data_IF_274996505713
#
_entry.id   IF_274996505713
#
_cell.length_a   1.000
_cell.length_b   1.000
_cell.length_c   1.000
_cell.angle_alpha   90.00
_cell.angle_beta   90.00
_cell.angle_gamma   90.00
#
_symmetry.space_group_name_H-M   'P 1'
#
loop_
_entity.id
_entity.type
_entity.pdbx_description
1 polymer ?
#
# COMPACT_ATOMS: atom_id res chain seq x y z
N UNK A 1 -9.03 4.61 3.63
CA UNK A 1 -9.55 5.27 4.12
C UNK A 1 -8.99 6.66 3.59
N UNK A 2 -9.60 7.98 3.21
CA UNK A 2 -9.12 8.83 2.34
C UNK A 2 -9.22 9.83 2.93
N UNK A 3 -8.18 11.12 2.67
CA UNK A 3 -7.05 12.46 2.72
C UNK A 3 -5.69 11.80 2.79
N UNK A 4 -5.25 13.70 2.95
CA UNK A 4 -4.18 13.92 2.36
C UNK A 4 -2.89 13.10 2.88
N UNK A 5 -1.97 13.14 1.72
CA UNK A 5 -0.43 12.23 2.35
C UNK A 5 0.21 12.50 3.79
N UNK A 6 0.23 12.06 4.57
CA UNK A 6 0.92 12.26 5.83
C UNK A 6 0.06 12.38 6.89
N UNK A 7 -1.32 12.37 6.69
CA UNK A 7 -2.62 12.25 7.72
C UNK A 7 -2.64 11.10 8.35
N UNK A 8 -1.61 10.19 8.80
CA UNK A 8 -1.63 9.41 10.03
C UNK A 8 -2.54 7.71 9.12
N UNK A 9 -2.66 8.04 7.95
CA UNK A 9 -3.73 6.48 7.36
C UNK A 9 -2.93 5.25 7.27
N UNK A 10 -1.72 5.64 6.76
CA UNK A 10 -0.34 4.32 7.10
C UNK A 10 -0.45 3.61 8.81
N UNK A 11 -0.22 4.86 9.61
CA UNK A 11 -0.84 4.45 10.87
C UNK A 11 -2.12 3.76 11.22
N UNK A 12 -2.79 4.42 10.56
CA UNK A 12 -4.17 3.96 11.47
C UNK A 12 -4.32 2.21 10.75
N UNK A 13 -3.87 1.85 9.69
CA UNK A 13 -4.20 0.74 9.23
C UNK A 13 -2.96 0.36 9.51
N UNK A 14 -1.82 0.44 9.78
CA UNK A 14 -0.95 -0.73 10.41
C UNK A 14 -1.58 -0.85 12.15
N UNK A 15 -2.12 -0.17 12.85
CA UNK A 15 -2.64 -0.75 13.84
C UNK A 15 -3.89 -1.32 13.74
N UNK A 16 -4.92 -1.66 12.77
CA UNK A 16 -5.90 -2.58 12.70
C UNK A 16 -5.12 -3.32 12.06
N UNK A 17 -4.09 -3.43 11.05
CA UNK A 17 -3.04 -4.88 10.73
C UNK A 17 -3.08 -5.53 11.86
N UNK A 18 -1.84 -4.41 12.47
CA UNK A 18 -1.49 -5.78 14.31
C UNK A 18 -2.43 -6.31 15.30
N UNK A 19 -3.78 -5.26 14.93
CA UNK A 19 -4.50 -6.37 15.45
C UNK A 19 -5.33 -7.33 15.00
N UNK A 20 -5.18 -7.45 13.32
CA UNK A 20 -5.34 -8.39 12.85
C UNK A 20 -4.65 -10.01 13.14
N UNK A 21 -3.57 -9.57 13.79
CA UNK A 21 -2.50 -10.55 14.04
C UNK A 21 -2.27 -11.34 12.35
N UNK A 22 -0.81 -11.69 12.76
CA UNK A 22 0.40 -12.36 11.07
C UNK A 22 0.89 -11.74 10.78
N UNK A 23 1.68 -12.20 9.25
CA UNK A 23 2.94 -11.34 8.83
C UNK A 23 2.11 -10.23 8.11
N UNK A 24 2.71 -8.69 8.63
CA UNK A 24 1.88 -8.19 7.48
C UNK A 24 2.77 -7.68 6.42
N UNK A 25 2.43 -7.29 5.39
CA UNK A 25 3.45 -6.69 4.21
C UNK A 25 2.46 -5.41 3.52
N UNK A 26 3.59 -4.25 2.99
CA UNK A 26 2.86 -2.76 2.53
C UNK A 26 3.56 -2.37 1.39
N UNK A 27 2.32 -2.39 0.00
CA UNK A 27 2.76 -2.08 -1.13
C UNK A 27 2.89 -0.72 -1.42
N UNK A 28 4.54 0.08 -1.38
CA UNK A 28 4.42 1.26 -0.95
C UNK A 28 4.69 2.00 -2.45
N UNK A 29 3.41 3.20 -3.42
CA UNK A 29 3.94 3.64 -4.73
C UNK A 29 4.41 5.16 -4.98
N UNK A 30 4.46 5.94 -3.36
CA UNK A 30 4.99 7.68 -3.18
C UNK A 30 5.88 7.16 -2.28
N UNK A 31 7.43 6.35 -2.93
CA UNK A 31 8.50 6.11 -2.39
C UNK A 31 8.88 6.51 -1.06
N UNK A 32 8.35 5.79 0.03
CA UNK A 32 9.63 5.99 1.00
C UNK A 32 8.65 6.68 2.26
N UNK A 33 7.49 6.18 2.66
CA UNK A 33 6.72 5.98 3.80
C UNK A 33 6.68 4.76 4.89
N UNK A 34 7.15 3.83 3.82
CA UNK A 34 7.10 2.14 4.21
C UNK A 34 8.28 2.48 6.03
N UNK A 35 9.41 2.94 5.64
CA UNK A 35 10.20 2.61 6.48
C UNK A 35 10.09 3.35 7.66
N UNK A 36 9.39 4.40 7.67
CA UNK A 36 8.95 5.37 8.73
C UNK A 36 8.32 4.76 10.06
N UNK A 37 7.74 3.44 9.78
CA UNK A 37 6.89 3.13 10.57
C UNK A 37 7.38 1.51 10.90
N UNK A 38 8.15 0.89 10.26
CA UNK A 38 8.69 -0.05 10.68
C UNK A 38 8.70 -0.79 11.70
N UNK A 39 9.21 0.53 12.90
CA UNK A 39 8.91 0.39 14.43
C UNK A 39 7.92 0.29 15.48
N UNK A 40 6.92 0.62 14.37
CA UNK A 40 5.54 0.67 15.20
C UNK A 40 4.68 -0.73 15.17
N UNK A 41 5.50 -1.69 14.72
CA UNK A 41 4.60 -3.41 15.03
C UNK A 41 5.39 -3.90 15.78
N UNK A 42 5.91 -4.55 16.58
CA UNK A 42 6.93 -5.03 17.50
C UNK A 42 7.32 -6.39 16.80
N UNK A 43 6.35 -6.78 15.81
CA UNK A 43 7.53 -7.75 14.63
C UNK A 43 7.77 -7.69 13.60
N UNK A 44 7.43 -6.22 13.07
CA UNK A 44 7.88 -5.38 11.99
C UNK A 44 6.82 -5.86 10.67
N UNK A 45 6.72 -5.40 9.19
CA UNK A 45 6.22 -5.44 8.45
C UNK A 45 7.22 -5.59 7.03
N UNK A 46 7.00 -6.12 6.13
CA UNK A 46 7.58 -6.68 4.44
C UNK A 46 6.94 -5.50 4.30
N UNK A 47 8.14 -4.46 3.36
CA UNK A 47 7.79 -3.35 2.31
C UNK A 47 8.15 -3.76 0.59
N UNK A 48 7.06 -3.52 -0.02
CA UNK A 48 7.31 -3.85 -1.45
C UNK A 48 7.02 -2.83 -2.32
N UNK A 49 8.35 -1.60 -2.39
CA UNK A 49 8.31 -0.56 -3.55
C UNK A 49 7.84 -0.93 -4.59
N UNK A 50 6.82 -0.44 -5.65
CA UNK A 50 6.18 -0.11 -6.43
C UNK A 50 6.56 0.71 -7.41
N UNK A 51 7.82 0.79 -8.50
CA UNK A 51 7.99 1.99 -9.30
C UNK A 51 7.17 2.05 -10.59
N UNK A 52 6.83 3.54 -11.20
CA UNK A 52 5.98 3.11 -12.06
C UNK A 52 6.65 1.83 -13.14
N UNK A 53 5.44 1.46 -14.30
CA UNK A 53 4.45 2.02 -14.43
C UNK A 53 3.03 1.18 -13.27
N UNK A 54 2.69 2.11 -13.08
CA UNK A 54 1.31 1.63 -11.57
C UNK A 54 0.37 1.26 -12.44
N UNK A 55 0.54 0.34 -13.11
CA UNK A 55 -0.25 -0.96 -13.81
C UNK A 55 -1.59 -1.99 -12.80
N UNK A 56 -2.41 -2.27 -13.06
CA UNK A 56 -3.18 -3.06 -12.30
C UNK A 56 -2.30 -4.70 -12.45
N UNK A 57 -1.87 -4.71 -13.06
CA UNK A 57 -1.07 -6.37 -13.13
C UNK A 57 0.23 -6.26 -12.50
N UNK A 58 0.79 -5.46 -11.90
CA UNK A 58 2.09 -4.58 -11.45
C UNK A 58 1.59 -5.05 -9.81
N UNK A 59 0.28 -3.91 -9.31
CA UNK A 59 -0.36 -4.67 -8.19
C UNK A 59 -0.59 -5.54 -7.59
N UNK A 60 -1.39 -6.73 -9.29
CA UNK A 60 -1.50 -8.34 -8.78
C UNK A 60 -0.47 -8.79 -8.23
N UNK A 61 0.73 -8.85 -9.26
CA UNK A 61 1.82 -9.61 -8.88
C UNK A 61 3.03 -8.86 -7.74
N UNK A 62 2.12 -7.75 -6.98
CA UNK A 62 2.85 -7.51 -6.04
C UNK A 62 2.14 -8.01 -4.77
N UNK A 63 1.40 -8.29 -4.88
CA UNK A 63 -0.26 -9.16 -4.18
C UNK A 63 0.84 -10.63 -3.60
N UNK A 64 0.78 -11.41 -5.13
CA UNK A 64 0.97 -12.35 -4.52
C UNK A 64 2.84 -12.64 -4.14
N UNK A 65 3.49 -12.04 -4.66
CA UNK A 65 4.87 -11.93 -3.88
C UNK A 65 4.78 -11.70 -2.32
N UNK A 66 3.55 -11.30 -1.97
CA UNK A 66 3.61 -11.01 -0.28
C UNK A 66 3.03 -12.35 0.15
N UNK A 67 1.68 -12.62 -0.32
CA UNK A 67 1.38 -13.98 -0.60
C UNK A 67 2.38 -15.13 -0.18
N UNK A 68 3.14 -15.53 -1.22
CA UNK A 68 4.29 -16.59 -0.96
C UNK A 68 5.50 -16.73 -0.03
N UNK A 69 5.36 -14.99 0.53
CA UNK A 69 6.46 -15.12 1.44
C UNK A 69 5.58 -15.37 3.00
N UNK A 70 4.64 -15.47 2.64
CA UNK A 70 3.58 -15.71 4.36
C UNK A 70 2.88 -14.39 4.64
N UNK A 71 2.71 -13.25 3.99
CA UNK A 71 1.95 -11.91 4.55
C UNK A 71 0.53 -12.39 4.35
N UNK A 72 0.32 -12.62 5.78
CA UNK A 72 -1.50 -12.83 5.94
C UNK A 72 -2.11 -11.55 6.09
N UNK A 73 -1.64 -9.65 5.80
CA UNK A 73 -2.24 -9.15 5.78
C UNK A 73 -1.43 -8.02 5.09
N UNK A 74 -2.50 -7.61 3.90
CA UNK A 74 -1.54 -6.26 3.30
C UNK A 74 -2.28 -5.23 2.73
N UNK A 75 -1.36 -4.02 3.01
CA UNK A 75 -1.54 -3.05 3.38
C UNK A 75 -1.35 -2.50 1.90
N UNK A 76 -2.18 -1.23 0.89
CA UNK A 76 -1.65 -0.39 -0.81
C UNK A 76 -1.65 0.68 0.18
N UNK A 77 -0.55 1.42 -0.01
CA UNK A 77 -0.07 3.08 0.25
C UNK A 77 0.37 3.50 -1.19
N UNK A 78 -0.38 4.00 -2.11
CA UNK A 78 -1.92 4.13 -2.24
C UNK A 78 -2.20 3.94 -4.06
N UNK A 79 -3.72 3.33 -3.75
CA UNK A 79 -3.96 3.04 -5.17
C UNK A 79 -5.03 4.22 -6.08
N UNK A 80 -4.59 5.72 -5.69
CA UNK A 80 -4.73 6.63 -6.27
C UNK A 80 -3.65 6.62 -8.03
N UNK A 81 -3.06 6.46 -7.78
CA UNK A 81 -2.19 6.01 -9.25
C UNK A 81 -2.81 5.15 -10.32
N UNK A 82 -3.58 4.07 -9.36
CA UNK A 82 -4.45 3.19 -10.31
C UNK A 82 -5.33 3.65 -11.12
N UNK A 83 -6.58 4.52 -10.36
CA UNK A 83 -7.38 5.01 -10.34
C UNK A 83 -7.49 6.29 -11.49
N UNK A 84 -5.97 7.37 -11.41
CA UNK A 84 -5.97 8.04 -11.99
C UNK A 84 -5.68 7.66 -13.69
N UNK A 85 -6.10 6.76 -14.28
CA UNK A 85 -5.45 6.22 -16.09
C UNK A 85 -7.44 5.85 -16.16
N UNK A 86 -8.25 5.39 -15.02
CA UNK A 86 -9.61 5.17 -15.73
C UNK A 86 -10.31 6.26 -15.77
N UNK A 87 -10.78 7.40 -15.73
CA UNK A 87 -10.89 8.80 -15.59
C UNK A 87 -10.90 9.93 -15.92
N UNK A 88 -10.90 10.34 -17.17
CA UNK A 88 -10.78 11.47 -18.02
C UNK A 88 -12.16 11.93 -18.71
N UNK A 89 -12.72 12.08 -18.10
CA UNK A 89 -13.92 12.65 -18.83
C UNK A 89 -13.32 13.40 -19.58
N UNK A 90 -13.00 13.94 -20.48
CA UNK A 90 -12.93 15.81 -21.04
C UNK A 90 -13.92 15.91 -21.73
N UNK A 91 -14.38 16.25 -20.51
CA UNK A 91 -15.64 17.46 -20.90
C UNK A 91 -15.16 18.34 -22.36
N UNK A 92 -15.32 18.23 -23.39
CA UNK A 92 -15.28 19.46 -24.56
C UNK A 92 -16.48 19.94 -24.95
N UNK A 93 -16.41 20.94 -24.70
CA UNK A 93 -17.31 22.02 -24.74
C UNK A 93 -16.40 23.08 -24.80
#
# INVERSE_FOLDING_TARGET
MSGPAGSGKTYAALQIAGGLGGRIGMIDTEHGRGDLYADLLPEGYDVLSLAPPYTPARYIEAIHALEDIGVSTIIIDSLAHAWSREGRLQTRK
#
